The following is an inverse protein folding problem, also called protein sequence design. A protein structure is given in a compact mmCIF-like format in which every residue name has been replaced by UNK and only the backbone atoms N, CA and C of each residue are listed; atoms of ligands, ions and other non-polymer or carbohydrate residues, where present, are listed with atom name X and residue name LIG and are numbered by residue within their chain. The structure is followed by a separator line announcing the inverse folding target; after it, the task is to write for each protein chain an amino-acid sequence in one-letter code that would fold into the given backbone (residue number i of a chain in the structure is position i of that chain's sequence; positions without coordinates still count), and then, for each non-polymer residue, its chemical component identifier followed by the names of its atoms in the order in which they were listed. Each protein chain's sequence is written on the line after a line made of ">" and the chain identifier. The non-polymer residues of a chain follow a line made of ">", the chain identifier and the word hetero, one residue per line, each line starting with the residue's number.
data_IF_760418278812
#
_entry.id   IF_760418278812
#
_cell.length_a   1.000
_cell.length_b   1.000
_cell.length_c   1.000
_cell.angle_alpha   90.00
_cell.angle_beta   90.00
_cell.angle_gamma   90.00
#
_symmetry.space_group_name_H-M   'P 1'
#
loop_
_entity.id
_entity.type
_entity.pdbx_description
1 polymer ?
#
# COMPACT_ATOMS: atom_id res chain seq x y z
N UNK A 1 -11.45 1.95 17.04
CA UNK A 1 -11.08 0.87 17.28
C UNK A 1 -9.71 0.57 16.05
N UNK A 2 -8.89 0.77 16.16
CA UNK A 2 -7.22 0.11 15.09
C UNK A 2 -7.41 -1.48 15.08
N UNK A 3 -7.45 -1.88 14.18
CA UNK A 3 -7.42 -2.88 14.34
C UNK A 3 -6.15 -3.71 15.12
N UNK A 4 -6.49 -4.33 15.74
CA UNK A 4 -5.03 -4.78 16.97
C UNK A 4 -4.05 -5.52 16.26
N UNK A 5 -2.71 -4.96 16.29
CA UNK A 5 -1.61 -5.64 15.67
C UNK A 5 -1.55 -7.09 16.41
N UNK A 6 -1.31 -8.08 15.49
CA UNK A 6 -1.35 -9.56 16.04
C UNK A 6 0.18 -9.19 16.99
N UNK A 7 0.29 -9.80 17.86
CA UNK A 7 0.85 -10.39 18.92
C UNK A 7 2.23 -11.36 18.55
N UNK A 8 3.55 -11.15 17.67
CA UNK A 8 3.91 -11.81 16.96
C UNK A 8 5.17 -10.94 16.15
N UNK A 9 5.98 -9.70 17.10
CA UNK A 9 7.08 -9.13 16.24
C UNK A 9 7.99 -9.92 16.01
N UNK A 10 8.42 -10.05 14.74
CA UNK A 10 9.49 -10.48 14.19
C UNK A 10 9.85 -9.13 13.78
N UNK A 11 11.65 -8.83 13.70
CA UNK A 11 12.46 -7.88 13.54
C UNK A 11 12.10 -7.71 12.19
N UNK A 12 11.11 -7.99 11.18
CA UNK A 12 11.14 -7.83 10.14
C UNK A 12 9.50 -6.13 10.33
N UNK A 13 8.80 -6.78 11.08
CA UNK A 13 7.67 -5.72 11.50
C UNK A 13 8.13 -4.81 12.46
N UNK A 14 9.20 -4.57 12.96
CA UNK A 14 9.59 -3.16 13.56
C UNK A 14 10.92 -2.51 12.89
N UNK A 15 11.23 -3.22 11.42
CA UNK A 15 11.76 -2.81 10.53
C UNK A 15 10.65 -1.59 9.69
N UNK A 16 9.63 -2.38 9.14
CA UNK A 16 8.67 -1.75 8.58
C UNK A 16 8.35 -0.36 9.16
N UNK A 17 7.90 -0.69 10.37
CA UNK A 17 7.00 0.36 11.48
C UNK A 17 8.09 1.72 11.30
N UNK A 18 9.35 1.73 11.50
CA UNK A 18 10.23 2.46 11.70
C UNK A 18 10.66 3.06 10.50
N UNK A 19 10.49 2.36 8.95
CA UNK A 19 10.50 2.85 7.78
C UNK A 19 9.28 3.74 7.24
N UNK A 20 8.28 3.70 7.69
CA UNK A 20 7.08 4.47 7.59
C UNK A 20 6.76 5.53 8.10
N UNK A 21 7.33 5.67 9.35
CA UNK A 21 6.82 6.77 10.07
C UNK A 21 7.83 7.97 9.45
N UNK A 22 9.25 8.00 8.94
CA UNK A 22 10.15 8.20 8.93
C UNK A 22 9.69 9.43 7.35
N UNK A 23 8.71 9.02 6.35
CA UNK A 23 8.39 9.87 5.48
C UNK A 23 7.40 10.38 6.06
N UNK A 24 5.96 10.12 6.35
CA UNK A 24 4.99 10.49 6.60
C UNK A 24 4.70 10.36 7.83
N UNK A 25 3.71 11.21 8.66
CA UNK A 25 3.14 10.56 9.85
C UNK A 25 2.02 9.85 10.13
N UNK A 26 1.26 9.70 8.52
CA UNK A 26 -0.26 9.56 8.25
C UNK A 26 0.50 8.01 7.33
N UNK A 27 1.55 7.71 7.03
CA UNK A 27 2.07 6.31 6.48
C UNK A 27 2.00 4.82 6.80
N UNK A 28 0.97 4.23 6.75
CA UNK A 28 0.40 3.14 7.34
C UNK A 28 1.81 2.29 6.82
N UNK A 29 2.56 1.35 7.16
CA UNK A 29 3.27 0.28 6.71
C UNK A 29 2.99 -0.93 6.89
N UNK A 30 2.86 -2.01 6.00
CA UNK A 30 2.38 -3.26 6.18
C UNK A 30 2.77 -4.48 6.00
N UNK A 31 3.32 -5.11 6.46
CA UNK A 31 3.85 -6.68 6.76
C UNK A 31 3.15 -7.84 7.22
N UNK A 32 3.76 -9.23 7.06
CA UNK A 32 2.88 -9.92 7.70
C UNK A 32 3.49 -11.54 6.94
N UNK A 33 2.99 -12.60 7.35
CA UNK A 33 3.61 -13.61 6.85
C UNK A 33 4.05 -14.14 5.66
N UNK A 34 5.01 -14.62 5.07
CA UNK A 34 4.83 -14.93 3.78
C UNK A 34 3.93 -15.74 3.08
N UNK A 35 2.93 -16.15 3.41
CA UNK A 35 1.90 -16.24 3.17
C UNK A 35 0.63 -15.74 2.56
N UNK A 36 0.89 -14.78 3.87
CA UNK A 36 -0.24 -13.37 3.55
C UNK A 36 0.60 -12.58 2.63
N UNK A 37 1.53 -12.43 2.39
CA UNK A 37 2.79 -11.13 1.24
C UNK A 37 2.14 -11.68 0.32
N UNK A 38 2.43 -12.99 -0.06
CA UNK A 38 2.04 -13.79 -1.00
C UNK A 38 0.63 -13.47 -1.93
N UNK A 39 -0.41 -13.77 -0.61
CA UNK A 39 -1.74 -13.56 -1.14
C UNK A 39 -2.28 -12.07 -1.80
N UNK A 40 -1.21 -11.40 -1.06
CA UNK A 40 -2.04 -9.88 -1.34
C UNK A 40 -1.14 -9.65 -2.99
N UNK A 41 0.49 -10.09 -2.76
CA UNK A 41 0.75 -9.96 -4.32
C UNK A 41 0.00 -10.45 -5.36
N UNK A 42 -0.54 -11.37 -4.97
CA UNK A 42 -1.32 -12.14 -6.63
C UNK A 42 -2.83 -11.51 -6.38
N UNK A 43 -3.40 -10.72 -5.30
CA UNK A 43 -4.39 -10.41 -5.58
C UNK A 43 -4.43 -8.70 -6.45
N UNK A 44 -3.29 -7.95 -5.96
CA UNK A 44 -2.66 -6.72 -7.01
C UNK A 44 -2.09 -7.03 -7.78
N UNK A 45 -1.69 -8.38 -8.57
CA UNK A 45 -0.92 -8.73 -9.30
C UNK A 45 0.50 -7.56 -8.97
N UNK A 46 1.06 -8.11 -8.10
CA UNK A 46 2.34 -7.32 -7.84
C UNK A 46 3.10 -8.56 -8.37
N UNK A 47 4.26 -7.92 -8.81
CA UNK A 47 5.62 -8.88 -9.41
C UNK A 47 6.32 -8.92 -8.07
N UNK A 48 7.09 -10.04 -7.70
CA UNK A 48 8.57 -9.72 -6.50
C UNK A 48 9.14 -11.42 -7.26
N UNK A 49 10.61 -10.30 -7.65
CA UNK A 49 11.52 -11.61 -7.95
C UNK A 49 11.41 -12.71 -6.39
N UNK A 50 11.92 -13.82 -6.63
CA UNK A 50 12.23 -14.96 -5.17
C UNK A 50 13.51 -14.70 -5.34
N UNK A 51 14.12 -14.72 -4.13
CA UNK A 51 15.68 -14.84 -4.00
C UNK A 51 15.89 -16.57 -4.18
N UNK A 52 17.35 -16.22 -4.97
CA UNK A 52 17.90 -17.66 -5.13
C UNK A 52 18.46 -18.52 -3.91
N UNK A 53 18.39 -19.60 -3.25
CA UNK A 53 18.86 -20.32 -2.07
C UNK A 53 20.19 -19.96 -1.84
N UNK A 54 20.93 -19.04 -2.28
CA UNK A 54 22.27 -19.03 -1.95
C UNK A 54 22.04 -17.58 -1.18
N UNK A 55 20.97 -16.74 -1.89
CA UNK A 55 20.82 -15.22 -1.66
C UNK A 55 20.01 -15.17 -0.82
N UNK A 56 18.81 -16.13 -0.07
CA UNK A 56 18.37 -16.29 0.67
C UNK A 56 19.10 -16.53 2.39
N UNK A 57 20.21 -17.38 1.93
CA UNK A 57 21.35 -18.07 2.78
C UNK A 57 22.24 -16.79 3.09
N UNK A 58 22.77 -15.86 2.19
CA UNK A 58 23.10 -14.34 2.99
C UNK A 58 22.80 -13.60 3.46
N UNK A 59 21.41 -13.77 4.00
CA UNK A 59 20.44 -12.93 4.82
C UNK A 59 20.68 -11.31 4.44
N UNK A 60 21.24 -10.72 3.19
CA UNK A 60 21.01 -9.90 2.32
C UNK A 60 20.68 -9.77 0.88
N UNK A 61 20.01 -9.60 0.54
CA UNK A 61 19.40 -10.08 -0.98
C UNK A 61 18.74 -8.73 -1.72
N UNK A 62 18.89 -8.65 -3.60
CA UNK A 62 17.92 -7.35 -3.59
C UNK A 62 16.77 -8.09 -4.04
N UNK A 63 15.28 -7.77 -3.79
CA UNK A 63 14.15 -7.99 -4.52
C UNK A 63 13.50 -6.99 -5.64
N UNK A 64 13.42 -7.27 -6.96
CA UNK A 64 13.24 -6.87 -8.10
C UNK A 64 11.35 -6.63 -7.34
N UNK A 65 11.12 -5.67 -7.64
CA UNK A 65 9.15 -5.66 -7.01
C UNK A 65 8.52 -4.24 -8.08
N UNK A 66 7.43 -4.59 -8.51
CA UNK A 66 6.81 -3.42 -9.20
C UNK A 66 6.95 -1.92 -8.66
N UNK A 67 6.99 -0.66 -9.14
CA UNK A 67 7.28 0.36 -8.26
C UNK A 67 5.33 1.11 -9.06
N UNK A 68 4.29 0.82 -7.97
CA UNK A 68 3.21 1.16 -8.13
C UNK A 68 2.50 1.79 -7.03
N UNK A 69 1.66 2.49 -7.48
CA UNK A 69 0.86 3.04 -6.70
C UNK A 69 -0.38 2.86 -6.84
N UNK A 70 -1.28 1.85 -6.19
CA UNK A 70 -2.62 2.14 -6.32
C UNK A 70 -3.62 3.04 -5.09
N UNK A 71 -4.56 3.43 -5.88
CA UNK A 71 -6.10 4.43 -5.33
C UNK A 71 -7.39 3.49 -5.13
N UNK A 72 -7.58 3.43 -3.93
CA UNK A 72 -8.54 2.84 -3.64
C UNK A 72 -9.26 3.25 -3.16
N UNK A 73 -10.99 2.91 -3.54
CA UNK A 73 -11.71 3.62 -2.69
C UNK A 73 -11.97 3.87 -1.26
N UNK A 74 -12.79 4.41 -0.10
CA UNK A 74 -13.43 3.55 1.21
C UNK A 74 -13.48 2.50 1.21
N UNK A 75 -14.74 2.01 0.04
CA UNK A 75 -15.46 0.55 0.27
C UNK A 75 -14.70 0.00 -0.20
N UNK A 76 -13.18 -0.02 -0.48
CA UNK A 76 -11.83 -1.75 -0.90
C UNK A 76 -11.85 -1.03 -2.50
N UNK A 77 -12.68 -0.89 -3.33
CA UNK A 77 -12.75 -0.94 -4.81
C UNK A 77 -11.32 0.00 -5.02
N UNK A 78 -10.82 -0.83 -6.14
CA UNK A 78 -10.41 0.18 -7.22
C UNK A 78 -10.20 1.49 -7.91
N UNK A 79 -9.77 2.36 -7.89
CA UNK A 79 -9.90 3.51 -9.03
C UNK A 79 -9.42 3.79 -9.68
N UNK A 80 -7.67 4.00 -9.29
CA UNK A 80 -7.11 3.99 -10.55
C UNK A 80 -5.30 3.49 -9.98
N UNK A 81 -4.35 3.52 -10.52
CA UNK A 81 -2.57 3.24 -10.46
C UNK A 81 -1.89 3.68 -11.17
N UNK A 82 -0.69 4.60 -10.24
CA UNK A 82 0.21 5.65 -10.59
C UNK A 82 1.08 4.53 -10.64
N UNK A 83 2.46 4.35 -11.94
CA UNK A 83 3.53 3.84 -11.86
C UNK A 83 4.69 4.95 -11.65
N UNK A 84 6.08 4.62 -11.86
CA UNK A 84 7.10 5.52 -12.07
C UNK A 84 7.07 7.07 -13.07
N UNK A 85 6.40 6.85 -14.02
CA UNK A 85 6.38 7.79 -14.81
C UNK A 85 5.33 9.25 -14.39
N UNK A 86 4.83 9.24 -13.31
CA UNK A 86 4.11 10.29 -12.72
C UNK A 86 4.79 10.82 -11.99
N UNK A 87 5.04 12.45 -11.98
CA UNK A 87 5.18 13.54 -10.97
C UNK A 87 4.69 13.27 -9.91
N UNK A 88 5.06 13.88 -8.27
CA UNK A 88 4.32 14.20 -7.55
C UNK A 88 3.38 14.91 -7.67
N UNK A 89 3.37 16.22 -8.33
CA UNK A 89 1.97 17.30 -8.82
C UNK A 89 0.95 16.38 -9.51
N UNK A 90 1.12 15.20 -10.62
CA UNK A 90 0.72 14.96 -11.55
C UNK A 90 -0.14 13.82 -10.80
N UNK A 91 0.50 12.96 -9.92
CA UNK A 91 -0.22 12.26 -8.92
C UNK A 91 -1.15 12.67 -8.18
N UNK A 92 -0.94 14.00 -7.35
CA UNK A 92 -1.67 14.58 -6.33
C UNK A 92 -3.21 15.13 -7.90
N UNK A 93 -2.96 15.72 -8.61
CA UNK A 93 -3.75 16.36 -9.58
C UNK A 93 -5.03 15.10 -9.83
N UNK A 94 -4.14 13.79 -10.76
CA UNK A 94 -5.50 13.01 -11.15
C UNK A 94 -5.97 12.02 -9.74
N UNK A 95 -5.30 11.95 -8.27
CA UNK A 95 -5.91 11.40 -7.63
C UNK A 95 -7.20 12.35 -6.97
N UNK A 96 -6.94 13.24 -6.92
CA UNK A 96 -8.04 14.44 -6.69
C UNK A 96 -9.15 14.35 -7.19
N UNK A 97 -9.24 14.18 -8.85
CA UNK A 97 -9.75 14.16 -9.80
C UNK A 97 -10.31 12.94 -9.77
N UNK A 98 -10.22 11.47 -9.36
CA UNK A 98 -10.92 10.55 -9.39
C UNK A 98 -11.61 10.57 -8.16
N UNK A 99 -11.47 10.83 -6.43
CA UNK A 99 -12.05 10.88 -5.35
C UNK A 99 -13.19 11.40 -5.65
N UNK A 100 -13.08 12.96 -6.77
CA UNK A 100 -14.36 14.16 -6.63
C UNK A 100 -15.35 13.34 -7.73
N UNK A 101 -14.68 12.28 -8.32
CA UNK A 101 -15.86 11.39 -9.66
C UNK A 101 -16.51 10.57 -8.71
N UNK A 102 -15.71 9.74 -7.75
CA UNK A 102 -15.97 8.50 -7.10
C UNK A 102 -17.24 9.44 -5.76
N UNK A 103 -17.07 10.34 -5.37
CA UNK A 103 -17.87 11.42 -4.54
C UNK A 103 -19.11 11.55 -5.11
N UNK A 104 -19.24 12.16 -6.42
CA UNK A 104 -20.12 12.82 -7.38
C UNK A 104 -21.06 11.70 -7.64
N UNK A 105 -20.50 10.08 -7.65
CA UNK A 105 -21.42 8.92 -7.78
C UNK A 105 -21.62 8.39 -6.90
N UNK A 106 -21.10 8.61 -5.27
CA UNK A 106 -21.20 8.03 -4.46
C UNK A 106 -21.92 8.65 -3.40
N UNK A 107 -22.65 9.95 -3.62
CA UNK A 107 -22.76 10.74 -2.67
C UNK A 107 -23.45 10.44 -1.78
N UNK A 108 -23.31 10.59 -0.43
CA UNK A 108 -24.07 9.55 0.64
C UNK A 108 -24.08 10.84 1.16
N UNK A 109 -25.64 10.21 1.75
CA UNK A 109 -26.94 11.01 2.62
C UNK A 109 -26.43 12.23 4.01
N UNK A 110 -25.01 11.84 4.14
CA UNK A 110 -24.61 12.87 5.59
C UNK A 110 -23.44 13.96 4.86
N UNK A 111 -23.23 14.10 3.56
CA UNK A 111 -22.45 15.43 2.90
C UNK A 111 -20.78 15.47 3.64
N UNK A 112 -20.22 14.50 4.26
CA UNK A 112 -19.30 14.73 5.25
C UNK A 112 -18.03 13.60 4.12
N UNK A 113 -16.74 14.45 4.09
CA UNK A 113 -15.18 14.25 3.46
C UNK A 113 -14.81 12.79 4.88
N UNK A 114 -15.51 12.24 5.28
CA UNK A 114 -15.27 11.26 6.77
C UNK A 114 -15.18 9.95 6.04
N UNK A 115 -15.06 9.40 5.03
CA UNK A 115 -14.42 8.26 4.65
C UNK A 115 -13.21 7.72 3.67
N UNK A 116 -12.59 9.13 3.50
CA UNK A 116 -11.11 9.10 3.05
C UNK A 116 -10.10 9.52 3.81
N UNK A 117 -10.09 9.16 5.17
CA UNK A 117 -9.45 9.87 6.26
C UNK A 117 -9.23 8.76 7.83
#
# INVERSE_FOLDING_TARGET
>A
AAPSAAPGGSAAAASVEGHGFAYHPRLLALTGSQEQIDAVARAYRIYTSKPTPSEAASGEYLLDHSIIIYLLAPDGKFLSFYGRNFSAHEVATKALAEIAKWDAEHTRADGGLGAWL
#
